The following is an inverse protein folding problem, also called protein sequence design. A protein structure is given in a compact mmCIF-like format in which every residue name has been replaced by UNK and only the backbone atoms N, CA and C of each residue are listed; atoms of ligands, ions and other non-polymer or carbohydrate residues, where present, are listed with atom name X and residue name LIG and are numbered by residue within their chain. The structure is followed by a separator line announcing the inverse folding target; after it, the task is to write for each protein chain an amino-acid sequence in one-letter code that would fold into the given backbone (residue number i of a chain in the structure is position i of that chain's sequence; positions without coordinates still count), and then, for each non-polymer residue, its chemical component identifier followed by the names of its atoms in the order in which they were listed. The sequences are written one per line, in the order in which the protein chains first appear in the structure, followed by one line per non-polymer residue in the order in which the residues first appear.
data_IF_900624462343
#
_entry.id   IF_900624462343
#
_cell.length_a   1.000
_cell.length_b   1.000
_cell.length_c   1.000
_cell.angle_alpha   90.00
_cell.angle_beta   90.00
_cell.angle_gamma   90.00
#
_symmetry.space_group_name_H-M   'P 1'
#
loop_
_entity.id
_entity.type
_entity.pdbx_description
1 polymer ?
#
# COMPACT_ATOMS: atom_id res chain seq x y z
N UNK A 1 -20.62 -44.02 -33.96
CA UNK A 1 -20.66 -43.14 -33.23
C UNK A 1 -19.39 -43.21 -32.08
N UNK A 2 -18.09 -42.80 -32.32
CA UNK A 2 -17.16 -42.85 -31.66
C UNK A 2 -16.85 -41.92 -30.40
N UNK A 3 -16.56 -41.74 -29.74
CA UNK A 3 -16.44 -40.83 -28.31
C UNK A 3 -15.03 -40.33 -29.01
N UNK A 4 -14.54 -38.97 -29.43
CA UNK A 4 -13.75 -38.56 -29.67
C UNK A 4 -13.38 -37.65 -28.23
N UNK A 5 -12.23 -38.22 -27.60
CA UNK A 5 -11.58 -38.50 -26.55
C UNK A 5 -10.42 -36.47 -26.58
N UNK A 6 -11.28 -35.94 -25.95
CA UNK A 6 -10.55 -34.61 -26.37
C UNK A 6 -9.38 -34.53 -24.88
N UNK A 7 -8.10 -34.59 -25.66
CA UNK A 7 -6.77 -34.56 -24.93
C UNK A 7 -7.07 -33.30 -24.24
N UNK A 8 -6.68 -33.14 -22.71
CA UNK A 8 -6.24 -31.95 -21.94
C UNK A 8 -4.83 -31.89 -22.13
N UNK A 9 -4.40 -31.04 -22.63
CA UNK A 9 -3.06 -30.54 -22.57
C UNK A 9 -2.83 -29.34 -21.29
N UNK A 10 -2.57 -30.81 -20.30
CA UNK A 10 -2.07 -29.40 -18.64
C UNK A 10 -0.63 -28.73 -19.10
N UNK A 11 -0.44 -27.40 -19.19
CA UNK A 11 0.56 -26.89 -19.33
C UNK A 11 0.89 -25.77 -17.73
N UNK A 12 1.93 -26.24 -17.50
CA UNK A 12 2.63 -26.20 -15.90
C UNK A 12 2.76 -24.47 -16.60
N UNK A 13 2.50 -23.21 -15.92
CA UNK A 13 3.31 -21.68 -16.43
C UNK A 13 4.38 -22.03 -16.20
N UNK A 14 5.83 -21.69 -16.52
CA UNK A 14 7.32 -21.58 -17.01
C UNK A 14 8.06 -20.83 -15.72
N UNK A 15 8.52 -21.38 -15.23
CA UNK A 15 9.52 -21.06 -14.16
C UNK A 15 10.31 -19.45 -13.92
N UNK A 16 9.73 -18.63 -14.63
CA UNK A 16 9.94 -17.11 -14.73
C UNK A 16 9.19 -16.14 -13.43
N UNK A 17 8.55 -16.86 -12.68
CA UNK A 17 7.78 -16.07 -10.82
C UNK A 17 9.34 -16.57 -10.08
N UNK A 18 10.48 -15.79 -10.53
CA UNK A 18 11.37 -15.86 -9.30
C UNK A 18 10.42 -15.34 -7.92
N UNK A 19 10.27 -15.61 -7.22
CA UNK A 19 9.86 -15.10 -5.64
C UNK A 19 11.01 -14.78 -4.91
N UNK A 20 11.67 -13.91 -5.21
CA UNK A 20 12.72 -13.31 -3.95
C UNK A 20 12.14 -13.56 -2.90
N UNK A 21 12.13 -14.78 -1.84
CA UNK A 21 12.57 -14.86 -0.29
C UNK A 21 13.27 -14.10 -0.13
N UNK A 22 12.91 -12.37 0.43
CA UNK A 22 13.85 -12.24 1.16
C UNK A 22 14.39 -13.04 2.61
N UNK A 23 15.79 -13.52 2.40
CA UNK A 23 15.90 -14.39 3.54
C UNK A 23 16.36 -13.46 4.20
N UNK A 24 16.77 -13.22 5.77
CA UNK A 24 17.33 -12.24 6.12
C UNK A 24 18.76 -12.92 6.02
N UNK A 25 19.70 -11.58 6.19
CA UNK A 25 21.20 -11.75 5.67
C UNK A 25 21.81 -13.17 6.59
N UNK A 26 20.95 -13.32 7.88
CA UNK A 26 21.83 -14.19 8.68
C UNK A 26 20.37 -15.00 9.26
N UNK A 27 20.22 -16.30 9.15
CA UNK A 27 19.04 -16.76 10.15
C UNK A 27 19.59 -16.95 11.62
N UNK A 28 20.74 -16.50 11.81
CA UNK A 28 21.36 -17.08 12.96
C UNK A 28 21.58 -15.87 14.06
N UNK A 29 21.65 -14.72 13.38
CA UNK A 29 22.43 -13.50 13.90
C UNK A 29 21.35 -12.71 14.41
N UNK A 30 21.09 -12.73 15.93
CA UNK A 30 20.13 -12.37 16.59
C UNK A 30 20.01 -10.46 16.49
N UNK A 31 18.76 -10.38 16.51
CA UNK A 31 17.95 -8.87 16.39
C UNK A 31 18.58 -8.11 17.28
N UNK A 32 19.29 -8.25 18.65
CA UNK A 32 19.88 -8.15 19.47
C UNK A 32 21.00 -7.28 19.12
N UNK A 33 21.85 -7.73 18.65
CA UNK A 33 22.90 -6.87 17.99
C UNK A 33 23.11 -5.52 17.38
N UNK A 34 22.03 -5.01 17.08
CA UNK A 34 21.82 -3.70 16.88
C UNK A 34 20.80 -3.05 18.02
N UNK A 35 20.66 -3.32 19.39
CA UNK A 35 20.13 -2.50 20.17
C UNK A 35 21.45 -2.29 20.80
N UNK A 36 21.66 -0.90 21.05
CA UNK A 36 22.87 -0.86 22.22
C UNK A 36 21.88 -1.41 23.57
N UNK A 37 22.78 -2.05 24.36
CA UNK A 37 22.27 -2.13 25.60
C UNK A 37 21.42 -1.03 26.75
N UNK A 38 20.72 -0.63 26.14
CA UNK A 38 20.21 0.79 26.97
C UNK A 38 19.42 0.28 28.30
N UNK A 39 20.04 0.73 29.66
CA UNK A 39 19.94 0.50 31.01
C UNK A 39 18.24 1.23 31.05
N UNK A 40 17.68 -0.20 31.10
CA UNK A 40 16.05 0.52 31.48
C UNK A 40 15.62 1.60 32.40
N UNK A 41 16.47 1.64 33.08
CA UNK A 41 16.72 3.27 34.32
C UNK A 41 16.88 4.34 33.18
N UNK A 42 17.50 4.68 32.19
CA UNK A 42 17.85 5.63 31.78
C UNK A 42 16.87 6.12 30.78
N UNK A 43 15.83 5.26 30.44
CA UNK A 43 14.28 5.60 29.95
C UNK A 43 13.64 6.06 31.06
N UNK A 44 13.08 5.54 32.38
CA UNK A 44 12.45 6.00 33.34
C UNK A 44 13.13 7.36 33.54
N UNK A 45 14.78 7.46 33.68
CA UNK A 45 14.95 8.87 34.28
C UNK A 45 15.25 9.84 33.05
N UNK A 46 15.04 9.82 31.81
CA UNK A 46 14.60 10.64 30.80
C UNK A 46 12.82 10.93 30.99
N UNK A 47 12.10 10.01 30.89
CA UNK A 47 11.05 9.94 31.47
C UNK A 47 10.48 10.96 32.87
N UNK A 48 11.04 10.72 33.83
CA UNK A 48 11.01 11.32 35.08
C UNK A 48 11.31 13.18 34.90
N UNK A 49 12.76 13.03 34.04
CA UNK A 49 13.38 14.32 34.07
C UNK A 49 12.25 15.25 33.16
N UNK A 50 11.93 14.47 32.22
CA UNK A 50 11.00 15.59 31.30
C UNK A 50 9.24 16.20 31.89
N UNK A 51 9.76 15.57 33.33
CA UNK A 51 7.98 15.76 34.17
C UNK A 51 8.70 16.65 35.21
N UNK A 52 9.52 16.97 35.46
CA UNK A 52 10.20 18.14 36.09
C UNK A 52 10.56 19.22 35.84
N UNK A 53 10.49 19.59 34.76
CA UNK A 53 10.39 21.13 34.01
C UNK A 53 8.92 21.61 33.85
N UNK A 54 7.96 22.31 35.05
CA UNK A 54 7.08 22.83 34.83
C UNK A 54 6.92 23.54 35.86
N UNK A 55 7.45 24.90 35.97
CA UNK A 55 7.52 25.98 37.26
C UNK A 55 6.13 26.46 37.16
N UNK A 56 5.04 25.70 37.04
CA UNK A 56 3.60 26.56 37.54
C UNK A 56 2.78 25.20 37.96
N UNK A 57 3.23 24.94 39.77
CA UNK A 57 2.07 24.36 40.09
C UNK A 57 0.81 24.82 40.12
N UNK A 58 -0.44 24.04 39.72
CA UNK A 58 -2.10 24.12 39.33
C UNK A 58 -2.28 22.40 39.99
N UNK A 59 -3.07 22.58 40.79
CA UNK A 59 -3.95 21.51 41.32
C UNK A 59 -4.48 21.07 40.31
N UNK A 60 -4.47 19.46 40.12
CA UNK A 60 -4.98 18.86 39.33
C UNK A 60 -6.33 18.40 40.33
N UNK A 61 -7.52 19.18 39.64
CA UNK A 61 -8.74 18.65 40.08
C UNK A 61 -9.75 19.61 39.56
N UNK A 62 -10.45 19.06 38.56
CA UNK A 62 -11.65 19.07 37.76
C UNK A 62 -11.46 18.42 36.22
N UNK A 63 -10.97 17.37 35.94
CA UNK A 63 -11.59 16.65 34.55
C UNK A 63 -13.01 16.41 35.25
N UNK A 64 -13.64 17.43 34.00
CA UNK A 64 -15.45 16.91 33.48
C UNK A 64 -15.11 15.63 32.85
N UNK A 65 -16.21 15.06 33.15
CA UNK A 65 -16.47 14.15 31.91
C UNK A 65 -17.10 14.70 30.91
N UNK A 66 -16.55 14.12 29.58
CA UNK A 66 -16.88 14.56 28.24
C UNK A 66 -18.28 13.61 28.07
N UNK A 67 -18.90 13.88 27.56
CA UNK A 67 -20.30 13.03 27.09
C UNK A 67 -19.77 12.91 25.96
N UNK A 68 -19.89 11.68 26.13
CA UNK A 68 -19.50 10.92 24.49
C UNK A 68 -20.95 10.94 23.90
N UNK A 69 -21.83 11.64 23.55
CA UNK A 69 -22.85 11.25 22.95
C UNK A 69 -22.93 12.55 21.85
N UNK A 70 -22.77 12.61 20.90
CA UNK A 70 -23.12 13.04 18.92
C UNK A 70 -21.85 12.59 18.39
N UNK A 71 -21.95 12.10 17.00
CA UNK A 71 -23.32 11.25 16.04
C UNK A 71 -22.95 12.80 14.98
N UNK A 72 -21.96 12.60 14.01
CA UNK A 72 -22.87 12.75 12.61
C UNK A 72 -21.39 12.96 11.78
N UNK A 73 -21.47 12.42 10.85
CA UNK A 73 -21.38 12.27 9.22
C UNK A 73 -19.99 12.53 8.65
N UNK A 74 -18.97 11.14 8.49
CA UNK A 74 -18.20 11.38 7.44
C UNK A 74 -18.74 11.39 5.73
N UNK A 75 -18.33 12.17 4.82
CA UNK A 75 -19.00 12.34 3.83
C UNK A 75 -19.41 11.01 3.44
N UNK A 76 -20.37 11.04 3.28
CA UNK A 76 -21.13 9.51 2.40
C UNK A 76 -20.82 9.20 1.20
N UNK A 77 -19.82 7.89 0.88
CA UNK A 77 -18.99 8.11 -0.41
C UNK A 77 -20.08 6.86 -0.91
N UNK A 78 -21.48 6.64 -0.58
CA UNK A 78 -22.24 5.41 -0.77
C UNK A 78 -23.81 6.04 -2.27
N UNK A 79 -23.16 6.99 -2.86
CA UNK A 79 -24.06 8.00 -3.91
C UNK A 79 -23.52 7.90 -5.37
N UNK A 80 -22.57 7.09 -5.60
CA UNK A 80 -22.04 7.24 -6.93
C UNK A 80 -22.61 5.99 -7.56
N UNK A 81 -23.40 5.98 -9.24
CA UNK A 81 -23.64 5.05 -9.82
C UNK A 81 -22.61 4.33 -10.37
N UNK A 82 -23.09 2.88 -9.71
CA UNK A 82 -21.90 1.92 -10.54
C UNK A 82 -22.73 1.69 -12.40
N UNK A 83 -21.49 2.59 -13.20
CA UNK A 83 -21.28 2.75 -14.41
C UNK A 83 -20.02 1.55 -15.06
N UNK A 84 -19.36 1.57 -16.21
CA UNK A 84 -19.02 0.27 -16.49
C UNK A 84 -17.89 0.14 -16.38
N UNK A 85 -17.22 -1.07 -16.99
CA UNK A 85 -15.95 -1.75 -16.53
C UNK A 85 -15.19 -0.54 -17.45
N UNK A 86 -14.02 -0.29 -16.69
CA UNK A 86 -12.78 0.56 -16.30
C UNK A 86 -12.49 0.26 -18.33
N UNK A 87 -12.65 0.79 -18.92
CA UNK A 87 -12.48 1.06 -20.96
C UNK A 87 -10.91 1.67 -21.00
N UNK A 88 -10.26 0.16 -20.19
CA UNK A 88 -8.62 0.75 -20.37
C UNK A 88 -7.83 -0.22 -21.02
N UNK A 89 -8.24 -0.68 -22.98
CA UNK A 89 -7.80 -1.63 -23.80
C UNK A 89 -7.05 -1.33 -24.52
N UNK A 90 -6.71 -0.05 -24.82
CA UNK A 90 -5.80 0.17 -25.85
C UNK A 90 -3.97 0.40 -25.56
N UNK A 91 -4.05 0.39 -24.23
CA UNK A 91 -2.65 0.01 -24.02
C UNK A 91 -2.32 -0.59 -22.59
N UNK A 92 -0.95 -0.90 -23.04
CA UNK A 92 -0.13 -2.30 -21.94
C UNK A 92 -0.11 -1.28 -20.35
N UNK A 93 -0.31 0.17 -20.27
CA UNK A 93 0.59 0.46 -19.14
C UNK A 93 -0.10 1.82 -19.25
N UNK A 94 -1.24 2.29 -18.18
CA UNK A 94 -1.54 4.01 -17.93
C UNK A 94 -0.97 4.64 -16.74
N UNK A 95 -0.48 6.02 -16.94
CA UNK A 95 -0.12 6.64 -16.30
C UNK A 95 -1.52 7.58 -15.35
N UNK A 96 -1.51 8.07 -14.48
CA UNK A 96 -2.38 9.17 -14.03
C UNK A 96 -1.76 10.60 -14.88
N UNK A 97 -2.78 11.19 -15.44
CA UNK A 97 -2.40 12.74 -16.13
C UNK A 97 -1.81 13.75 -14.80
N UNK A 98 -2.22 13.50 -13.56
CA UNK A 98 -1.91 14.39 -12.23
C UNK A 98 -1.06 13.85 -11.84
N UNK A 99 -0.79 14.13 -10.20
CA UNK A 99 0.15 13.65 -9.37
C UNK A 99 -0.88 12.25 -8.64
N UNK A 100 -1.57 11.40 -9.29
CA UNK A 100 -1.86 10.54 -8.68
C UNK A 100 -2.15 10.14 -7.42
N UNK A 101 -2.62 11.69 -6.35
CA UNK A 101 -2.44 11.04 -4.89
C UNK A 101 -4.13 10.48 -4.75
N UNK A 102 -4.13 9.03 -4.40
CA UNK A 102 -5.39 8.68 -4.39
C UNK A 102 -6.05 8.38 -2.99
N UNK A 103 -4.72 8.52 -1.58
CA UNK A 103 -4.90 8.58 -0.66
C UNK A 103 -4.29 9.07 0.30
N UNK A 104 -4.74 9.73 1.58
CA UNK A 104 -3.90 10.44 2.87
C UNK A 104 -4.23 10.26 3.81
N UNK A 105 -3.38 9.64 4.68
CA UNK A 105 -3.68 9.16 6.09
C UNK A 105 -2.84 9.74 6.79
N UNK A 106 -3.41 9.65 8.40
CA UNK A 106 -2.72 9.67 9.98
C UNK A 106 -2.34 8.43 10.49
N UNK A 107 -1.51 7.52 10.78
CA UNK A 107 -1.81 6.48 10.62
C UNK A 107 -0.50 6.04 12.26
N UNK A 108 -1.19 5.65 13.39
CA UNK A 108 -0.41 5.80 14.56
C UNK A 108 0.58 4.60 14.92
N UNK A 109 1.91 5.21 14.86
CA UNK A 109 2.78 3.74 15.06
C UNK A 109 3.13 3.67 16.61
N UNK A 110 3.03 4.80 17.07
CA UNK A 110 2.79 4.05 19.12
C UNK A 110 2.68 5.14 19.49
N UNK A 111 1.96 4.88 21.10
CA UNK A 111 1.22 5.68 21.79
C UNK A 111 1.93 5.55 22.97
N UNK A 112 2.19 6.49 24.39
CA UNK A 112 2.99 6.74 25.00
C UNK A 112 2.67 7.96 26.30
N UNK A 113 2.24 7.06 27.18
CA UNK A 113 2.05 8.38 28.22
C UNK A 113 2.36 10.15 28.08
N UNK A 114 3.19 10.38 27.40
CA UNK A 114 4.02 11.64 27.31
C UNK A 114 4.53 11.65 25.86
N UNK A 115 3.82 10.96 25.15
CA UNK A 115 4.50 10.92 23.58
C UNK A 115 3.63 10.22 22.70
N UNK A 116 3.84 10.49 21.29
CA UNK A 116 2.69 9.36 20.15
C UNK A 116 3.84 10.24 18.87
N UNK A 117 3.69 9.02 18.29
CA UNK A 117 4.40 9.15 17.15
C UNK A 117 3.37 8.65 15.66
N UNK A 118 3.00 9.70 14.88
CA UNK A 118 2.28 9.13 13.82
C UNK A 118 2.78 9.28 12.11
N UNK A 119 2.82 7.85 11.41
CA UNK A 119 3.00 8.44 9.91
C UNK A 119 1.79 9.08 9.20
N UNK A 120 2.37 10.34 8.65
CA UNK A 120 1.12 10.60 7.70
C UNK A 120 1.11 9.88 6.39
N UNK A 121 0.58 8.99 5.79
CA UNK A 121 1.01 8.01 4.56
C UNK A 121 0.24 9.22 3.54
N UNK A 122 0.73 9.24 2.25
CA UNK A 122 0.36 9.91 1.27
C UNK A 122 0.87 8.65 -0.18
N UNK A 123 -0.47 8.39 -0.57
CA UNK A 123 -0.58 7.31 -1.74
C UNK A 123 -0.61 7.81 -2.81
N UNK A 124 0.14 7.49 -3.59
CA UNK A 124 0.14 8.05 -5.38
C UNK A 124 -0.10 6.81 -5.96
N UNK A 125 -0.94 6.57 -7.03
CA UNK A 125 -1.18 5.54 -8.12
C UNK A 125 -0.18 6.20 -9.21
N UNK A 126 1.05 4.79 -9.23
CA UNK A 126 2.23 5.32 -10.52
C UNK A 126 1.75 5.08 -11.79
N UNK A 127 1.16 3.81 -11.50
CA UNK A 127 0.41 2.93 -13.05
C UNK A 127 -0.73 1.79 -12.59
N UNK A 128 -1.44 2.00 -13.69
CA UNK A 128 -1.89 0.87 -14.03
C UNK A 128 -1.75 0.06 -15.42
N UNK A 129 -1.20 -1.30 -15.31
CA UNK A 129 -0.40 -2.29 -16.00
C UNK A 129 -1.57 -3.37 -16.32
N UNK A 130 -1.62 -3.49 -17.56
CA UNK A 130 -2.18 -4.89 -17.84
C UNK A 130 -0.66 -6.17 -18.08
N UNK A 131 -1.08 -6.79 -17.27
CA UNK A 131 0.14 -7.58 -17.35
C UNK A 131 -0.54 -9.06 -18.45
N UNK A 132 0.35 -9.11 -19.21
CA UNK A 132 0.43 -10.79 -20.04
C UNK A 132 0.78 -11.51 -19.29
N UNK A 133 -0.28 -12.86 -19.05
CA UNK A 133 -0.14 -14.12 -18.27
C UNK A 133 -0.23 -15.12 -19.04
N UNK A 134 -0.79 -15.05 -20.33
CA UNK A 134 -0.47 -15.99 -21.37
C UNK A 134 -0.62 -15.63 -23.04
N UNK A 135 -0.37 -16.25 -24.07
CA UNK A 135 -0.72 -16.09 -25.31
C UNK A 135 -0.89 -17.54 -26.05
N UNK A 136 -2.11 -17.70 -26.74
CA UNK A 136 -2.32 -18.68 -27.46
C UNK A 136 -2.93 -18.35 -28.90
N UNK A 137 -2.26 -18.82 -29.55
CA UNK A 137 -2.41 -18.93 -31.66
C UNK A 137 -2.90 -20.35 -31.22
N UNK A 138 -4.38 -19.91 -32.24
CA UNK A 138 -5.40 -21.42 -32.36
C UNK A 138 -5.27 -21.89 -33.69
N UNK A 139 -4.43 -22.37 -34.47
CA UNK A 139 -3.81 -22.71 -35.57
C UNK A 139 -5.03 -23.81 -36.50
N UNK A 140 -6.14 -24.52 -35.61
CA UNK A 140 -6.39 -25.36 -35.76
C UNK A 140 -8.25 -24.84 -36.49
N UNK A 141 -8.47 -25.32 -37.85
CA UNK A 141 -9.91 -24.80 -38.23
C UNK A 141 -10.96 -25.22 -36.80
N UNK A 142 -10.61 -25.73 -35.96
CA UNK A 142 -11.89 -25.65 -35.01
C UNK A 142 -11.39 -25.02 -33.29
N UNK A 143 -12.46 -24.60 -32.56
CA UNK A 143 -12.47 -24.09 -31.80
C UNK A 143 -11.80 -24.74 -30.39
N UNK A 144 -11.05 -24.19 -29.26
CA UNK A 144 -10.24 -24.82 -28.90
C UNK A 144 -10.64 -24.27 -27.29
N UNK A 145 -10.59 -24.56 -26.06
CA UNK A 145 -10.93 -24.30 -24.92
C UNK A 145 -9.83 -24.60 -24.31
N UNK A 146 -9.53 -23.49 -23.52
CA UNK A 146 -7.90 -23.42 -22.43
C UNK A 146 -8.49 -23.05 -21.03
N UNK A 147 -7.94 -23.60 -20.13
CA UNK A 147 -7.75 -23.50 -18.67
C UNK A 147 -6.37 -22.54 -18.43
N UNK A 148 -7.03 -21.01 -18.02
CA UNK A 148 -5.98 -20.34 -17.30
C UNK A 148 -6.02 -19.76 -16.11
N UNK A 149 -4.94 -19.73 -15.11
CA UNK A 149 -5.14 -19.72 -13.83
C UNK A 149 -4.20 -18.06 -13.65
N UNK A 150 -4.58 -17.44 -12.62
CA UNK A 150 -4.04 -16.25 -12.28
C UNK A 150 -3.82 -16.13 -10.75
N UNK A 151 -3.50 -15.11 -9.84
CA UNK A 151 -3.19 -15.03 -8.92
C UNK A 151 -3.58 -13.48 -8.95
N UNK A 152 -4.56 -13.35 -7.45
CA UNK A 152 -4.45 -11.87 -6.82
C UNK A 152 -3.53 -12.08 -5.60
N UNK A 153 -2.76 -11.12 -5.46
CA UNK A 153 -2.32 -10.22 -4.51
C UNK A 153 -1.48 -9.05 -4.04
N UNK A 154 -1.12 -9.02 -3.03
CA UNK A 154 -0.59 -7.73 -3.07
C UNK A 154 0.96 -7.71 -2.54
N UNK A 155 1.69 -7.11 -3.06
CA UNK A 155 3.33 -7.20 -2.54
C UNK A 155 4.04 -6.01 -2.24
N UNK A 156 4.63 -5.80 -1.72
CA UNK A 156 5.83 -4.71 -1.23
C UNK A 156 7.20 -4.76 -2.41
N UNK A 157 7.04 -4.42 -3.21
CA UNK A 157 8.62 -3.91 -4.29
C UNK A 157 9.80 -2.84 -4.06
N UNK A 158 9.41 -2.50 -2.87
CA UNK A 158 10.23 -1.45 -2.51
C UNK A 158 10.02 -0.62 -1.26
N UNK A 159 10.84 -0.72 0.06
CA UNK A 159 10.67 -0.38 1.28
C UNK A 159 10.41 -1.42 2.12
N UNK A 160 11.02 -1.99 2.83
CA UNK A 160 10.02 -2.58 3.91
C UNK A 160 8.93 -2.21 4.22
N UNK A 161 7.83 -3.02 4.03
CA UNK A 161 6.69 -3.02 5.43
C UNK A 161 6.82 -1.99 6.59
N UNK A 162 6.33 -0.85 6.72
CA UNK A 162 6.55 -0.37 8.07
C UNK A 162 5.92 -1.62 9.25
N UNK A 163 6.21 -2.72 9.73
CA UNK A 163 6.24 -3.52 10.35
C UNK A 163 6.00 -3.44 11.91
N UNK A 164 6.90 -2.47 12.48
CA UNK A 164 6.66 -1.59 13.46
C UNK A 164 6.00 -0.21 13.87
N UNK A 165 4.42 -0.95 14.19
CA UNK A 165 3.57 0.38 15.03
C UNK A 165 2.41 0.62 13.85
N UNK A 166 2.16 0.45 12.43
CA UNK A 166 1.13 0.51 12.06
C UNK A 166 0.98 -0.93 10.45
N UNK A 167 0.12 -1.47 9.97
CA UNK A 167 0.26 -2.50 8.96
C UNK A 167 -0.10 -1.99 7.73
N UNK A 168 0.62 -1.27 6.90
CA UNK A 168 1.21 -0.70 5.47
C UNK A 168 0.03 -1.68 4.82
N UNK A 169 0.26 -2.87 4.86
CA UNK A 169 -0.86 -3.72 4.30
C UNK A 169 -2.28 -3.90 4.28
N UNK A 170 -3.05 -3.36 5.73
CA UNK A 170 -4.03 -3.22 6.16
C UNK A 170 -4.70 -1.87 5.60
N UNK A 171 -3.59 -0.71 5.37
CA UNK A 171 -4.18 0.43 4.93
C UNK A 171 -4.87 0.17 3.24
N UNK A 172 -4.79 -0.93 2.45
CA UNK A 172 -5.23 -0.87 1.39
C UNK A 172 -6.31 -1.80 1.00
N UNK A 173 -6.77 -2.61 2.01
CA UNK A 173 -7.66 -3.01 2.55
C UNK A 173 -9.13 -2.06 2.28
N UNK A 174 -9.93 -2.48 1.56
CA UNK A 174 -11.14 -1.32 1.09
C UNK A 174 -10.67 -0.02 0.66
N UNK A 175 -9.73 0.10 0.30
CA UNK A 175 -9.21 1.19 -0.65
C UNK A 175 -9.88 1.38 -1.71
N UNK A 176 -10.47 2.69 -2.23
CA UNK A 176 -10.92 2.86 -3.46
C UNK A 176 -10.66 4.47 -3.90
N UNK A 177 -10.37 4.13 -5.26
CA UNK A 177 -10.20 4.92 -6.22
C UNK A 177 -10.71 5.45 -7.37
N UNK A 178 -10.92 6.72 -7.58
CA UNK A 178 -11.72 6.74 -9.07
C UNK A 178 -10.95 6.81 -9.92
N UNK A 179 -10.96 6.82 -11.21
CA UNK A 179 -10.72 6.47 -12.38
C UNK A 179 -11.06 6.89 -13.51
N UNK A 180 -10.98 7.35 -14.40
CA UNK A 180 -11.87 8.12 -15.68
C UNK A 180 -13.06 8.01 -15.03
N UNK A 181 -13.47 8.79 -13.46
CA UNK A 181 -15.19 8.89 -13.62
C UNK A 181 -15.82 7.45 -12.80
N UNK A 182 -14.91 6.60 -13.30
CA UNK A 182 -15.42 5.11 -12.52
C UNK A 182 -14.42 4.93 -11.00
N UNK A 183 -15.37 4.28 -10.40
CA UNK A 183 -14.53 3.58 -8.87
C UNK A 183 -14.09 2.57 -8.88
N UNK A 184 -13.04 2.31 -8.70
CA UNK A 184 -12.12 1.15 -8.24
C UNK A 184 -12.31 0.66 -6.57
N UNK A 185 -12.92 -0.47 -5.94
CA UNK A 185 -12.44 -0.72 -4.54
C UNK A 185 -11.48 -1.97 -4.83
N UNK A 186 -10.51 -2.10 -3.81
CA UNK A 186 -9.72 -3.27 -3.86
C UNK A 186 -10.43 -4.22 -2.88
N UNK A 187 -10.30 -5.30 -2.81
CA UNK A 187 -11.20 -6.58 -2.30
C UNK A 187 -10.24 -7.04 -1.29
N UNK A 188 -10.48 -7.72 0.20
CA UNK A 188 -9.32 -8.72 1.38
C UNK A 188 -8.73 -9.67 0.25
N UNK A 189 -9.47 -10.16 -1.17
CA UNK A 189 -8.62 -11.17 -1.87
C UNK A 189 -7.50 -10.66 -2.85
N UNK A 190 -7.52 -9.24 -2.75
CA UNK A 190 -5.78 -8.74 -3.68
C UNK A 190 -5.52 -7.60 -2.71
N UNK A 191 -5.40 -7.59 -1.10
CA UNK A 191 -4.87 -7.06 -0.27
C UNK A 191 -4.20 -7.51 0.74
N UNK A 192 -5.08 -8.41 1.15
CA UNK A 192 -4.30 -9.40 2.81
C UNK A 192 -4.43 -10.68 2.12
N UNK A 193 -4.79 -11.08 1.63
CA UNK A 193 -5.13 -12.78 1.09
C UNK A 193 -4.99 -12.84 -0.47
N UNK A 194 -4.51 -14.18 -0.58
CA UNK A 194 -4.36 -13.86 -1.88
C UNK A 194 -5.11 -15.69 -2.82
N UNK A 195 -5.68 -15.32 -3.60
CA UNK A 195 -6.39 -16.05 -4.18
C UNK A 195 -6.46 -16.50 -5.76
N UNK A 196 -5.95 -17.57 -6.18
CA UNK A 196 -6.20 -18.15 -7.39
C UNK A 196 -7.11 -18.08 -8.12
N UNK A 197 -8.19 -17.81 -9.43
CA UNK A 197 -8.96 -17.57 -10.17
C UNK A 197 -8.24 -18.49 -11.29
N UNK A 198 -9.29 -19.49 -11.70
CA UNK A 198 -9.12 -20.70 -12.94
C UNK A 198 -10.25 -20.38 -13.76
N UNK A 199 -10.20 -19.42 -15.27
CA UNK A 199 -11.25 -19.34 -16.05
C UNK A 199 -11.06 -20.61 -17.06
N UNK A 200 -12.09 -21.02 -17.89
CA UNK A 200 -11.81 -21.51 -19.10
C UNK A 200 -12.53 -20.91 -20.14
N UNK A 201 -11.66 -20.57 -21.16
CA UNK A 201 -11.51 -19.50 -22.28
C UNK A 201 -11.62 -20.53 -24.02
N UNK A 202 -12.84 -20.25 -24.71
CA UNK A 202 -12.99 -20.67 -25.41
C UNK A 202 -11.96 -19.39 -26.67
N UNK A 203 -11.07 -20.27 -27.55
CA UNK A 203 -10.21 -19.74 -28.64
C UNK A 203 -10.84 -19.66 -29.96
N UNK A 204 -11.44 -19.28 -30.46
CA UNK A 204 -11.73 -19.50 -31.74
C UNK A 204 -10.78 -20.15 -32.87
N UNK A 205 -11.00 -20.77 -34.36
CA UNK A 205 -10.05 -21.12 -34.87
C UNK A 205 -9.31 -19.94 -35.88
N UNK A 206 -8.19 -20.94 -35.76
CA UNK A 206 -7.21 -19.63 -36.90
C UNK A 206 -7.10 -17.90 -36.12
N UNK A 207 -7.24 -18.01 -34.71
CA UNK A 207 -7.39 -16.59 -34.44
C UNK A 207 -6.32 -16.98 -32.79
N UNK A 208 -5.30 -15.48 -32.82
CA UNK A 208 -4.49 -15.03 -31.40
C UNK A 208 -5.39 -15.21 -30.20
N UNK A 209 -5.39 -15.44 -29.00
CA UNK A 209 -5.83 -15.34 -27.97
C UNK A 209 -4.66 -14.41 -27.00
N UNK A 210 -4.52 -13.84 -26.48
CA UNK A 210 -4.02 -12.65 -25.22
C UNK A 210 -4.45 -12.45 -23.59
N UNK A 211 -4.17 -13.26 -23.17
CA UNK A 211 -5.08 -13.10 -21.42
C UNK A 211 -4.29 -12.12 -20.55
N UNK A 212 -5.08 -10.87 -20.34
CA UNK A 212 -4.21 -10.20 -19.36
C UNK A 212 -4.82 -9.87 -18.32
N UNK A 213 -3.89 -10.07 -16.95
CA UNK A 213 -4.30 -9.05 -15.48
C UNK A 213 -4.05 -8.27 -15.29
N UNK A 214 -4.75 -6.83 -14.88
CA UNK A 214 -4.37 -5.81 -14.55
C UNK A 214 -4.21 -5.92 -12.72
N UNK A 215 -3.22 -4.66 -13.14
CA UNK A 215 -1.87 -4.69 -11.84
C UNK A 215 -1.78 -3.13 -11.25
N UNK A 216 -2.25 -2.67 -10.43
CA UNK A 216 -1.52 -1.13 -9.97
C UNK A 216 -0.16 -1.19 -8.92
N UNK A 217 0.23 -0.47 -9.67
CA UNK A 217 1.28 -0.20 -9.19
C UNK A 217 1.30 1.46 -8.39
N UNK A 218 1.50 1.57 -7.09
CA UNK A 218 1.30 2.45 -5.81
C UNK A 218 2.90 3.37 -5.17
N UNK A 219 3.11 4.47 -5.24
CA UNK A 219 4.16 4.79 -4.14
C UNK A 219 3.32 5.69 -2.94
N UNK A 220 3.82 4.87 -1.50
CA UNK A 220 3.67 5.72 -0.61
C UNK A 220 4.78 6.24 -0.10
N UNK A 221 4.35 7.64 0.53
CA UNK A 221 4.94 8.51 0.96
C UNK A 221 5.00 8.93 2.69
N UNK A 222 5.80 8.17 3.22
CA UNK A 222 5.42 8.53 4.89
C UNK A 222 6.18 9.86 5.53
N UNK A 223 5.36 10.62 5.91
CA UNK A 223 6.50 11.77 6.92
C UNK A 223 5.80 11.73 8.17
N UNK A 224 6.51 12.01 9.04
CA UNK A 224 6.51 11.43 10.68
C UNK A 224 5.96 12.84 11.21
N UNK A 225 4.85 12.97 12.29
CA UNK A 225 4.42 13.47 13.05
C UNK A 225 4.84 13.22 14.45
N UNK A 226 5.74 13.67 15.47
CA UNK A 226 5.68 13.68 16.93
C UNK A 226 5.14 14.79 17.76
N UNK A 227 4.18 13.93 18.50
CA UNK A 227 3.62 14.20 19.98
C UNK A 227 4.37 14.31 20.95
N UNK A 228 4.76 15.27 21.86
CA UNK A 228 5.18 15.11 22.84
C UNK A 228 5.04 16.39 23.80
N UNK A 229 4.46 16.38 24.87
CA UNK A 229 4.53 17.66 25.80
C UNK A 229 3.28 18.56 25.25
N UNK A 230 2.54 17.83 24.81
CA UNK A 230 0.81 18.59 24.43
C UNK A 230 1.34 19.53 23.09
N UNK A 231 2.04 19.11 22.27
CA UNK A 231 3.01 19.71 21.24
C UNK A 231 2.60 18.75 20.17
N UNK A 232 2.69 19.45 18.80
CA UNK A 232 2.84 18.47 17.44
C UNK A 232 3.85 19.18 16.75
N UNK A 233 4.59 17.84 16.09
CA UNK A 233 5.94 18.50 15.26
C UNK A 233 5.63 18.01 14.05
N UNK A 234 6.49 18.30 13.34
CA UNK A 234 6.82 17.37 11.73
C UNK A 234 7.99 17.00 12.31
N UNK A 235 8.50 15.81 11.37
CA UNK A 235 9.67 15.61 12.04
C UNK A 235 11.07 15.89 10.75
N UNK A 236 11.63 16.72 10.86
CA UNK A 236 12.82 16.80 10.00
C UNK A 236 13.68 15.70 9.81
N UNK A 237 14.88 16.25 8.76
CA UNK A 237 16.26 15.00 8.52
C UNK A 237 17.06 14.95 10.68
N UNK A 238 17.99 14.30 10.62
CA UNK A 238 18.63 14.14 11.53
C UNK A 238 19.12 15.42 12.24
N UNK A 239 19.67 16.06 11.41
CA UNK A 239 20.22 17.27 12.35
C UNK A 239 19.55 18.55 11.10
N UNK A 240 18.68 18.83 10.68
CA UNK A 240 18.05 19.62 9.80
C UNK A 240 16.60 19.90 10.55
N UNK A 241 16.01 20.91 10.34
CA UNK A 241 14.24 21.05 9.84
C UNK A 241 13.36 20.75 8.91
N UNK A 242 14.87 21.00 7.64
CA UNK A 242 14.26 20.25 6.08
C UNK A 242 15.28 19.68 5.39
N UNK A 243 14.67 18.57 4.86
CA UNK A 243 13.26 18.51 4.50
C UNK A 243 12.91 17.51 5.31
N UNK A 244 12.00 17.62 5.85
CA UNK A 244 11.25 16.57 6.13
C UNK A 244 11.28 14.75 5.79
N UNK A 245 12.03 14.48 7.04
CA UNK A 245 11.85 12.70 7.01
C UNK A 245 10.92 12.05 6.47
N UNK A 246 11.35 11.30 5.63
CA UNK A 246 10.91 10.42 3.85
C UNK A 246 11.21 9.40 4.31
N UNK A 247 10.11 8.54 4.76
CA UNK A 247 9.76 6.92 4.36
C UNK A 247 9.57 6.81 2.52
N UNK A 248 10.04 6.18 1.67
CA UNK A 248 9.00 6.06 0.41
C UNK A 248 9.11 4.42 0.29
N UNK A 249 7.88 3.79 0.03
CA UNK A 249 7.70 2.56 -0.13
C UNK A 249 6.82 2.26 -0.90
N UNK A 250 7.22 0.99 -2.06
CA UNK A 250 6.62 0.69 -3.16
C UNK A 250 5.59 -0.02 -3.54
N UNK A 251 3.90 -0.34 -3.76
CA UNK A 251 3.20 -1.56 -3.22
C UNK A 251 2.55 -1.79 -4.85
N UNK A 252 2.49 -3.39 -5.33
CA UNK A 252 1.89 -3.79 -6.41
C UNK A 252 0.74 -4.58 -6.07
N UNK A 253 -0.60 -4.25 -6.82
CA UNK A 253 -1.59 -5.25 -6.51
C UNK A 253 -1.68 -5.56 -8.01
N UNK A 254 -1.77 -7.20 -7.59
CA UNK A 254 -2.90 -8.02 -8.72
C UNK A 254 -3.99 -8.14 -8.50
N UNK A 255 -4.83 -7.42 -9.52
CA UNK A 255 -6.20 -7.47 -9.75
C UNK A 255 -7.31 -8.81 -9.83
N UNK A 256 -8.26 -9.15 -9.57
CA UNK A 256 -9.19 -10.11 -9.89
C UNK A 256 -9.79 -9.90 -11.29
N UNK A 257 -8.93 -8.24 -11.95
CA UNK A 257 -9.51 -7.75 -13.17
C UNK A 257 -8.79 -8.77 -14.24
N UNK A 258 -9.63 -9.42 -15.26
CA UNK A 258 -8.35 -9.50 -16.73
C UNK A 258 -9.36 -9.28 -17.58
N UNK A 259 -8.81 -9.43 -18.91
CA UNK A 259 -9.34 -9.46 -20.36
C UNK A 259 -8.85 -10.20 -21.23
N UNK A 260 -9.27 -10.38 -22.40
CA UNK A 260 -8.81 -11.09 -23.39
C UNK A 260 -8.50 -10.33 -24.86
N UNK A 261 -7.85 -10.47 -25.35
CA UNK A 261 -7.92 -9.80 -26.50
C UNK A 261 -6.85 -10.93 -27.97
N UNK A 262 -7.53 -10.52 -29.05
CA UNK A 262 -6.95 -11.04 -30.24
C UNK A 262 -5.66 -10.29 -30.78
N UNK A 263 -4.78 -9.28 -30.15
CA UNK A 263 -3.90 -9.03 -30.42
C UNK A 263 -3.21 -8.45 -29.53
N UNK A 264 -1.55 -8.21 -29.59
CA UNK A 264 -1.38 -7.88 -28.13
C UNK A 264 -1.07 -6.41 -28.11
N UNK A 265 -0.96 -5.95 -26.64
CA UNK A 265 -1.69 -4.42 -26.32
C UNK A 265 0.00 -3.60 -26.66
N UNK A 266 -0.24 -2.29 -27.48
CA UNK A 266 0.91 -1.66 -27.79
C UNK A 266 1.49 -1.44 -26.14
N UNK A 267 2.86 -1.03 -26.14
CA UNK A 267 3.55 -0.97 -24.38
C UNK A 267 3.57 0.94 -23.96
N UNK A 268 3.04 1.26 -24.67
CA UNK A 268 2.90 3.04 -24.40
C UNK A 268 2.25 2.90 -23.05
N UNK A 269 2.68 4.57 -22.72
CA UNK A 269 1.90 4.77 -21.28
C UNK A 269 0.25 5.41 -22.07
N UNK A 270 -0.94 4.63 -22.13
CA UNK A 270 -1.79 5.69 -22.25
C UNK A 270 -2.09 6.85 -20.90
N UNK A 271 -3.29 7.51 -21.05
CA UNK A 271 -3.26 8.29 -20.14
C UNK A 271 -4.26 8.58 -18.76
N UNK A 272 -4.74 8.26 -17.80
CA UNK A 272 -5.92 7.96 -17.14
C UNK A 272 -6.10 9.51 -16.25
N UNK A 273 -7.19 10.05 -16.03
CA UNK A 273 -7.75 10.63 -15.14
C UNK A 273 -8.11 10.11 -13.67
N UNK A 274 -7.42 10.84 -12.42
CA UNK A 274 -7.49 10.14 -11.10
C UNK A 274 -8.03 10.76 -10.43
N UNK A 275 -8.99 10.66 -9.86
CA UNK A 275 -10.20 11.97 -8.62
C UNK A 275 -8.47 12.18 -7.31
N UNK A 276 -8.19 13.07 -6.92
CA UNK A 276 -7.64 13.73 -6.13
C UNK A 276 -8.14 13.26 -4.65
N UNK A 277 -7.16 12.65 -3.95
CA UNK A 277 -7.83 12.64 -2.45
C UNK A 277 -6.93 13.89 -2.19
N UNK A 278 -7.82 14.54 -0.84
CA UNK A 278 -7.50 15.42 0.05
C UNK A 278 -6.18 14.87 0.73
N UNK A 279 -4.96 15.97 0.91
CA UNK A 279 -3.68 15.34 1.83
C UNK A 279 -3.80 15.92 3.20
N UNK A 280 -3.76 15.13 3.40
CA UNK A 280 -3.93 15.35 5.59
C UNK A 280 -3.03 16.19 6.04
N UNK A 281 -3.03 17.08 6.24
CA UNK A 281 -2.30 18.19 6.96
C UNK A 281 -0.72 17.58 8.00
N UNK A 282 0.08 17.91 7.89
CA UNK A 282 1.40 17.85 9.12
C UNK A 282 1.69 19.16 9.81
N UNK A 283 1.66 19.61 10.88
CA UNK A 283 2.06 20.34 11.59
C UNK A 283 2.91 21.41 11.19
N UNK A 284 2.75 22.74 11.30
CA UNK A 284 3.26 23.87 10.66
C UNK A 284 4.91 23.69 10.93
N UNK A 285 5.03 23.52 12.68
CA UNK A 285 6.27 23.42 13.30
C UNK A 285 7.07 22.18 13.30
N UNK A 286 8.36 22.43 12.69
CA UNK A 286 8.91 21.20 12.79
C UNK A 286 10.27 20.75 14.05
N UNK A 287 10.43 20.10 13.75
CA UNK A 287 11.53 19.10 14.91
C UNK A 287 12.46 18.26 14.37
N UNK A 288 14.01 19.00 14.31
CA UNK A 288 15.00 17.63 13.74
C UNK A 288 14.76 16.78 14.44
N UNK A 289 15.06 15.58 14.04
CA UNK A 289 14.81 13.86 13.83
C UNK A 289 15.97 13.59 15.18
N UNK A 290 17.51 14.28 15.52
CA UNK A 290 17.97 14.11 16.98
C UNK A 290 16.92 14.36 17.85
N UNK A 291 16.07 15.91 17.85
CA UNK A 291 15.90 15.93 19.09
C UNK A 291 14.25 15.53 19.31
N UNK A 292 13.89 14.38 18.35
CA UNK A 292 12.73 13.71 18.70
C UNK A 292 13.17 12.60 20.22
N UNK A 293 12.30 12.48 20.75
CA UNK A 293 12.50 11.07 21.90
C UNK A 293 13.20 10.26 21.54
N UNK A 294 14.00 9.20 22.43
CA UNK A 294 14.70 8.43 22.16
C UNK A 294 14.13 7.43 21.45
N UNK A 295 12.56 7.23 22.20
CA UNK A 295 11.92 6.08 21.14
C UNK A 295 10.76 6.07 20.18
N UNK A 296 10.77 7.56 19.82
CA UNK A 296 10.37 7.60 17.76
C UNK A 296 11.61 7.89 17.51
N UNK A 297 12.91 8.26 17.63
CA UNK A 297 14.21 8.15 16.64
C UNK A 297 14.55 6.68 16.49
N UNK A 298 14.13 5.81 17.65
CA UNK A 298 14.48 4.01 17.59
C UNK A 298 13.16 4.06 16.35
N UNK A 299 12.22 4.04 17.12
CA UNK A 299 11.21 3.43 15.76
C UNK A 299 11.37 4.08 14.47
N UNK A 300 11.91 5.38 13.60
CA UNK A 300 12.09 5.89 12.57
C UNK A 300 13.54 5.42 11.82
N UNK A 301 14.46 4.93 12.88
CA UNK A 301 15.68 4.33 12.63
C UNK A 301 15.27 2.71 12.65
N UNK A 302 14.10 2.15 12.77
CA UNK A 302 13.81 0.55 12.48
C UNK A 302 12.91 0.53 11.29
N UNK A 303 13.24 1.44 10.75
CA UNK A 303 11.75 1.77 9.32
C UNK A 303 13.12 1.70 8.08
N UNK A 304 14.32 1.77 8.51
CA UNK A 304 15.62 1.82 7.50
C UNK A 304 15.55 3.79 6.78
N UNK A 305 15.51 4.30 7.76
CA UNK A 305 15.79 5.83 7.22
C UNK A 305 16.73 6.37 8.28
#
# INVERSE_FOLDING_TARGET
MTPTTGTITVITPNENTKAIVLVPADPNEPVDNYLDDIDPEEESQEEAAAIERDPVGRPLSDFEPIDDTEGEIGPAVNTLPVVPKLDLYDFQVYRPNNTGRVWSGLEQIYSAPIQDLYGRVTRHLESITWVQITSWNNLMPTDQVFEVSFTTSLRFTQGSEVNRGFNMGATYKGLSIGVNGSRRNFTESETTTSRTVTLRINVPANTLMVFYQRRYDFRDETNFRHYRARQNWAVGVWNAYHPLETKISRVQIMSEEYFTATRFLPHGPGTVNVTLAPQVALPRDTLRRNDTMPRARRNIAAMGI
#
